data_IF_124081944583
#
_entry.id   IF_124081944583
#
_cell.length_a   1.000
_cell.length_b   1.000
_cell.length_c   1.000
_cell.angle_alpha   90.00
_cell.angle_beta   90.00
_cell.angle_gamma   90.00
#
_symmetry.space_group_name_H-M   'P 1'
#
loop_
_entity.id
_entity.type
_entity.pdbx_description
1 polymer ?
#
# COMPACT_ATOMS: atom_id res chain seq x y z
N UNK A 1 14.25 -11.36 23.83
CA UNK A 1 13.09 -12.13 23.21
C UNK A 1 11.88 -11.24 24.02
N UNK A 2 11.98 -10.48 25.12
CA UNK A 2 11.07 -9.56 25.34
C UNK A 2 10.66 -8.50 24.60
N UNK A 3 11.59 -7.90 23.91
CA UNK A 3 11.42 -6.63 22.87
C UNK A 3 10.67 -7.55 21.68
N UNK A 4 11.41 -8.50 21.19
CA UNK A 4 10.40 -8.97 19.74
C UNK A 4 9.19 -9.04 20.17
N UNK A 5 8.73 -9.97 21.47
CA UNK A 5 6.77 -9.99 21.55
C UNK A 5 6.44 -9.08 21.57
N UNK A 6 7.11 -7.80 21.80
CA UNK A 6 6.15 -6.42 22.11
C UNK A 6 6.56 -5.79 21.00
N UNK A 7 7.57 -5.81 19.83
CA UNK A 7 7.18 -5.30 18.97
C UNK A 7 6.24 -5.70 17.48
N UNK A 8 6.06 -7.15 17.84
CA UNK A 8 5.04 -8.06 17.24
C UNK A 8 3.78 -8.13 17.18
N UNK A 9 3.55 -7.74 18.71
CA UNK A 9 2.29 -7.07 19.44
C UNK A 9 1.73 -6.02 18.66
N UNK A 10 2.57 -4.96 18.53
CA UNK A 10 2.42 -3.70 17.97
C UNK A 10 1.76 -3.87 16.49
N UNK A 11 2.91 -4.41 16.27
CA UNK A 11 2.59 -4.64 14.52
C UNK A 11 1.15 -5.59 14.40
N UNK A 12 0.72 -6.99 15.06
CA UNK A 12 -0.19 -7.23 14.72
C UNK A 12 -1.73 -6.62 15.21
N UNK A 13 -1.77 -5.59 15.94
CA UNK A 13 -2.44 -4.13 16.79
C UNK A 13 -2.65 -3.28 15.54
N UNK A 14 -1.66 -3.33 14.89
CA UNK A 14 -1.64 -1.81 14.20
C UNK A 14 -2.12 -2.80 12.73
N UNK A 15 -1.84 -3.81 12.29
CA UNK A 15 -2.61 -4.13 11.21
C UNK A 15 -4.18 -5.13 11.37
N UNK A 16 -4.63 -5.11 13.06
CA UNK A 16 -5.51 -5.24 13.22
C UNK A 16 -7.06 -4.14 13.25
N UNK A 17 -6.09 -3.11 13.79
CA UNK A 17 -6.81 -1.84 13.27
C UNK A 17 -7.00 -1.15 11.74
N UNK A 18 -5.75 -1.60 11.01
CA UNK A 18 -5.86 -1.26 9.69
C UNK A 18 -6.86 -1.77 9.10
N UNK A 19 -6.96 -2.78 9.31
CA UNK A 19 -8.30 -3.24 8.80
C UNK A 19 -9.60 -2.93 8.83
N UNK A 20 -10.03 -2.74 10.22
CA UNK A 20 -11.21 -2.34 11.08
C UNK A 20 -11.31 -1.13 10.65
N UNK A 21 -10.42 0.13 9.93
CA UNK A 21 -10.19 1.52 9.67
C UNK A 21 -10.82 1.55 8.04
N UNK A 22 -9.91 0.42 7.33
CA UNK A 22 -10.50 0.30 6.19
C UNK A 22 -11.91 0.11 5.54
N UNK A 23 -12.33 -1.00 6.66
CA UNK A 23 -14.23 -1.16 6.44
C UNK A 23 -14.76 -0.39 7.22
N UNK A 24 -14.44 0.97 7.92
CA UNK A 24 -15.59 1.76 8.20
C UNK A 24 -15.53 3.17 7.81
N UNK A 25 -16.81 3.44 7.24
CA UNK A 25 -17.07 4.70 5.96
C UNK A 25 -17.00 6.07 6.70
N UNK A 26 -16.62 6.18 8.03
CA UNK A 26 -16.35 7.49 8.98
C UNK A 26 -15.06 7.26 9.50
N UNK A 27 -14.87 8.78 9.04
CA UNK A 27 -13.73 9.22 9.81
C UNK A 27 -11.95 9.57 9.03
N UNK A 28 -11.64 10.18 9.47
CA UNK A 28 -10.31 10.97 8.79
C UNK A 28 -9.28 10.05 9.45
N UNK A 29 -8.45 9.19 9.13
CA UNK A 29 -7.16 8.55 9.20
C UNK A 29 -6.36 9.40 8.94
N UNK A 30 -5.24 9.50 10.06
CA UNK A 30 -3.95 10.69 9.99
C UNK A 30 -2.48 9.35 9.25
N UNK A 31 -1.84 10.32 9.16
CA UNK A 31 -0.94 10.02 7.80
C UNK A 31 0.30 8.81 8.56
N UNK A 32 0.30 8.37 9.61
CA UNK A 32 1.01 7.47 10.42
C UNK A 32 0.54 5.85 9.72
N UNK A 33 -1.17 5.72 9.83
CA UNK A 33 -1.36 4.76 9.41
C UNK A 33 -1.76 4.30 7.84
N UNK A 34 -1.14 5.78 6.94
CA UNK A 34 -1.46 5.05 6.04
C UNK A 34 0.61 4.81 5.34
N UNK A 35 1.39 4.94 6.64
CA UNK A 35 2.84 4.34 6.59
C UNK A 35 3.10 3.05 6.48
N UNK A 36 1.85 2.49 7.55
CA UNK A 36 2.10 0.62 7.48
C UNK A 36 1.56 0.26 6.17
N UNK A 37 0.93 0.53 5.22
CA UNK A 37 1.04 0.37 4.19
C UNK A 37 1.64 0.40 2.70
N UNK A 38 2.55 1.99 2.83
CA UNK A 38 3.72 1.95 2.03
C UNK A 38 4.77 1.13 2.23
N UNK A 39 5.14 0.61 3.63
CA UNK A 39 6.11 -0.46 4.08
C UNK A 39 6.03 -1.78 3.21
N UNK A 40 4.66 -2.91 3.13
CA UNK A 40 4.24 -3.71 2.52
C UNK A 40 4.78 -3.51 1.14
N UNK A 41 4.99 -2.12 0.56
CA UNK A 41 4.65 -2.20 -1.06
C UNK A 41 5.83 -1.66 -1.35
N UNK A 42 6.88 -0.81 -0.28
CA UNK A 42 8.44 -1.07 -0.45
C UNK A 42 8.48 -2.41 -0.58
N UNK A 43 8.27 -3.16 0.59
CA UNK A 43 8.89 -4.44 1.05
C UNK A 43 8.68 -5.47 -0.15
N UNK A 44 7.70 -5.07 -1.24
CA UNK A 44 7.34 -5.61 -2.21
C UNK A 44 8.12 -5.67 -3.04
N UNK A 45 8.13 -4.68 -3.56
CA UNK A 45 9.19 -3.66 -4.79
C UNK A 45 10.97 -4.29 -4.72
N UNK A 46 11.10 -4.04 -3.27
CA UNK A 46 12.85 -4.74 -2.96
C UNK A 46 12.71 -6.03 -2.94
N UNK A 47 11.93 -7.20 -2.52
CA UNK A 47 11.16 -8.43 -2.91
C UNK A 47 11.43 -8.74 -4.79
N UNK A 48 10.69 -7.84 -5.43
CA UNK A 48 10.50 -8.43 -6.60
C UNK A 48 11.69 -8.02 -7.56
N UNK A 49 12.39 -6.70 -7.06
CA UNK A 49 14.40 -6.45 -7.51
C UNK A 49 14.82 -7.86 -7.27
N UNK A 50 15.36 -8.03 -6.22
CA UNK A 50 16.28 -9.35 -5.22
C UNK A 50 15.71 -10.64 -6.34
N UNK A 51 14.42 -11.09 -6.72
CA UNK A 51 13.99 -12.07 -7.37
C UNK A 51 14.25 -12.17 -9.20
N UNK A 52 13.81 -11.06 -9.62
CA UNK A 52 14.13 -10.93 -10.96
C UNK A 52 16.18 -10.79 -11.10
N UNK A 53 16.88 -10.45 -10.33
CA UNK A 53 18.16 -9.97 -10.13
C UNK A 53 18.46 -11.91 -10.09
N UNK A 54 17.99 -12.36 -9.30
CA UNK A 54 18.60 -13.82 -9.53
C UNK A 54 18.02 -15.01 -10.85
N UNK A 55 16.75 -14.31 -11.32
CA UNK A 55 16.61 -15.26 -12.47
C UNK A 55 17.44 -14.74 -13.78
N UNK A 56 17.91 -13.84 -13.25
CA UNK A 56 18.93 -13.21 -14.79
C UNK A 56 20.29 -13.80 -14.71
N UNK A 57 20.90 -14.30 -13.79
CA UNK A 57 21.51 -15.15 -13.11
C UNK A 57 21.59 -16.34 -13.51
N UNK A 58 20.88 -16.94 -15.14
CA UNK A 58 20.46 -17.82 -15.46
C UNK A 58 21.96 -18.76 -15.48
N UNK A 59 22.81 -19.06 -14.76
CA UNK A 59 23.63 -19.99 -14.85
C UNK A 59 23.59 -21.41 -13.81
N UNK A 60 22.70 -21.19 -13.18
CA UNK A 60 22.26 -22.33 -12.37
C UNK A 60 20.49 -22.87 -12.23
N UNK A 61 20.57 -24.20 -12.85
CA UNK A 61 19.44 -24.05 -13.42
C UNK A 61 18.60 -24.84 -12.04
N UNK A 62 19.43 -25.42 -10.56
CA UNK A 62 18.47 -24.95 -9.26
C UNK A 62 17.90 -23.59 -8.53
N UNK A 63 19.05 -22.76 -9.20
CA UNK A 63 18.14 -21.62 -8.22
C UNK A 63 17.50 -20.77 -9.27
N UNK A 64 16.79 -21.28 -10.52
CA UNK A 64 15.95 -20.85 -11.74
C UNK A 64 14.46 -22.08 -10.78
N UNK A 65 14.64 -23.17 -10.82
CA UNK A 65 13.35 -23.86 -10.34
C UNK A 65 13.48 -23.47 -8.65
N UNK A 66 14.11 -23.46 -8.16
CA UNK A 66 13.55 -22.84 -6.09
C UNK A 66 12.96 -21.34 -6.34
N UNK A 67 14.03 -20.29 -7.23
CA UNK A 67 13.04 -18.88 -7.31
C UNK A 67 11.95 -19.54 -7.98
N UNK A 68 11.23 -20.03 -8.96
CA UNK A 68 10.45 -19.99 -9.54
C UNK A 68 9.15 -20.67 -9.03
N UNK A 69 9.62 -21.40 -7.85
CA UNK A 69 8.37 -22.05 -6.63
C UNK A 69 8.53 -20.58 -6.13
N UNK A 70 9.03 -20.12 -5.39
CA UNK A 70 9.31 -19.09 -4.25
C UNK A 70 8.04 -18.15 -5.41
N UNK A 71 8.58 -17.71 -6.32
CA UNK A 71 7.40 -16.94 -7.06
C UNK A 71 6.12 -16.97 -7.42
N UNK A 72 5.95 -18.40 -7.63
CA UNK A 72 4.20 -19.05 -7.62
C UNK A 72 3.16 -19.00 -6.90
N UNK A 73 4.57 -19.72 -5.39
CA UNK A 73 4.02 -19.93 -3.99
C UNK A 73 3.49 -18.81 -3.12
N UNK A 74 4.99 -18.09 -3.63
CA UNK A 74 5.19 -16.71 -1.76
C UNK A 74 4.78 -15.38 -2.47
N UNK A 75 5.59 -14.74 -3.29
CA UNK A 75 5.58 -13.48 -4.30
C UNK A 75 4.34 -13.25 -4.86
N UNK A 76 3.84 -14.18 -5.74
CA UNK A 76 2.24 -13.93 -6.39
C UNK A 76 1.70 -13.58 -5.26
N UNK A 77 0.64 -14.84 -4.27
CA UNK A 77 -0.01 -14.43 -3.37
C UNK A 77 0.16 -13.65 -2.46
N UNK A 78 1.12 -13.07 -1.89
CA UNK A 78 1.66 -12.08 -0.93
C UNK A 78 1.49 -11.01 -1.74
N UNK A 79 2.00 -10.57 -3.47
CA UNK A 79 1.61 -8.91 -3.86
C UNK A 79 0.48 -9.07 -4.09
N UNK A 80 -0.71 -10.21 -4.88
CA UNK A 80 -2.15 -9.22 -4.37
C UNK A 80 -2.75 -9.23 -3.85
N UNK A 81 -2.27 -10.14 -2.52
CA UNK A 81 -2.74 -9.16 -0.91
C UNK A 81 -2.77 -7.91 -0.93
N UNK A 82 -1.19 -7.48 -1.24
CA UNK A 82 -0.35 -6.06 -0.74
C UNK A 82 -1.48 -5.11 -1.81
N UNK A 83 -1.58 -5.89 -3.32
CA UNK A 83 -2.22 -4.90 -4.36
C UNK A 83 -3.93 -4.49 -3.74
N UNK A 84 -4.20 -5.77 -3.80
CA UNK A 84 -6.02 -5.21 -3.14
C UNK A 84 -5.75 -4.20 -1.57
N UNK A 85 -5.16 -4.47 -0.32
CA UNK A 85 -4.93 -3.60 0.13
C UNK A 85 -4.33 -1.59 -0.03
N UNK A 86 -3.74 -2.04 -1.06
CA UNK A 86 -3.24 -1.03 -1.53
C UNK A 86 -4.45 -0.18 -2.40
N UNK A 87 -5.25 -0.58 -3.31
CA UNK A 87 -6.56 -0.46 -4.38
C UNK A 87 -7.32 0.38 -3.16
N UNK A 88 -8.09 -0.81 -1.83
CA UNK A 88 -8.88 0.07 -1.32
C UNK A 88 -8.65 0.99 -0.51
N UNK A 89 -7.04 1.38 -0.13
CA UNK A 89 -6.86 2.45 0.68
C UNK A 89 -6.27 3.99 -0.47
N UNK A 90 -6.49 3.37 -1.24
CA UNK A 90 -6.13 4.47 -2.58
C UNK A 90 -7.71 4.80 -2.72
N UNK A 91 -8.74 4.36 -2.97
CA UNK A 91 -9.89 4.31 -3.24
C UNK A 91 -10.46 5.12 -1.97
N UNK A 92 -10.29 4.73 -1.06
CA UNK A 92 -10.39 5.91 0.34
C UNK A 92 -9.88 6.90 0.29
N UNK A 93 -8.39 7.27 0.15
CA UNK A 93 -7.76 8.50 0.13
C UNK A 93 -8.60 9.15 -1.01
N UNK A 94 -9.15 9.30 -2.09
CA UNK A 94 -9.80 9.62 -3.17
C UNK A 94 -10.25 9.87 -2.66
N UNK A 95 -11.93 9.14 -2.43
CA UNK A 95 -12.53 9.73 -1.43
C UNK A 95 -12.87 10.41 -0.23
N UNK A 96 -11.75 10.37 0.64
CA UNK A 96 -11.43 11.61 1.45
C UNK A 96 -11.13 12.78 0.91
N UNK A 97 -10.13 12.95 -0.05
CA UNK A 97 -10.04 14.42 -1.04
C UNK A 97 -11.48 14.45 -1.78
N UNK A 98 -12.46 14.02 -2.01
CA UNK A 98 -13.22 14.14 -3.14
C UNK A 98 -13.09 14.54 -4.37
N UNK A 99 -12.19 13.00 -4.67
CA UNK A 99 -11.87 12.76 -6.03
C UNK A 99 -12.51 11.46 -6.61
N UNK A 100 -12.62 10.98 -7.66
CA UNK A 100 -13.26 10.08 -8.00
C UNK A 100 -12.73 8.56 -7.76
N UNK A 101 -13.53 7.67 -6.54
CA UNK A 101 -12.64 6.73 -5.76
C UNK A 101 -12.10 5.72 -7.04
N UNK A 102 -12.35 6.12 -8.42
CA UNK A 102 -12.31 4.70 -9.76
C UNK A 102 -10.66 5.22 -10.22
N UNK A 103 -10.21 6.39 -9.77
CA UNK A 103 -9.16 6.58 -9.96
C UNK A 103 -7.90 5.81 -9.53
N UNK A 104 -8.47 5.25 -8.20
CA UNK A 104 -7.87 3.93 -7.72
C UNK A 104 -7.17 2.87 -8.05
N UNK A 105 -7.70 2.89 -9.43
CA UNK A 105 -7.36 1.88 -10.61
C UNK A 105 -5.63 2.35 -11.09
N UNK A 106 -5.49 3.54 -11.13
CA UNK A 106 -3.98 3.77 -11.53
C UNK A 106 -2.51 3.26 -10.74
N UNK A 107 -3.11 2.71 -9.55
CA UNK A 107 -2.06 1.50 -8.30
C UNK A 107 -2.34 0.35 -9.52
N UNK A 108 -2.48 -0.18 -10.56
CA UNK A 108 -2.56 -1.44 -11.17
C UNK A 108 -1.70 -1.11 -12.43
N UNK A 109 -1.33 0.69 -12.78
CA UNK A 109 -0.72 0.44 -13.89
C UNK A 109 1.17 0.58 -13.04
N UNK A 110 1.62 -0.17 -13.22
CA UNK A 110 3.82 -0.15 -12.55
C UNK A 110 4.17 1.35 -12.80
N UNK A 111 4.96 1.25 -11.59
CA UNK A 111 5.08 3.00 -11.61
C UNK A 111 4.38 4.29 -11.70
N UNK A 112 3.19 4.05 -12.23
CA UNK A 112 2.60 5.60 -11.95
C UNK A 112 1.46 5.42 -10.71
N UNK A 113 1.43 3.94 -10.53
CA UNK A 113 0.60 3.48 -8.89
C UNK A 113 1.28 4.18 -7.91
N UNK A 114 3.00 4.21 -7.96
CA UNK A 114 3.45 4.33 -6.80
C UNK A 114 3.54 5.64 -6.87
N UNK A 115 4.01 6.33 -8.10
CA UNK A 115 3.87 7.89 -8.04
C UNK A 115 2.75 8.75 -7.71
N UNK A 116 1.51 8.41 -7.78
CA UNK A 116 0.50 8.52 -7.42
C UNK A 116 -0.02 8.56 -5.97
N UNK A 117 0.45 7.48 -5.83
CA UNK A 117 0.30 7.26 -4.11
C UNK A 117 1.60 7.74 -3.28
N UNK A 118 2.75 8.37 -3.70
CA UNK A 118 3.31 9.41 -3.23
C UNK A 118 2.53 10.68 -3.08
N UNK A 119 2.13 11.39 -4.29
CA UNK A 119 1.19 12.82 -4.00
C UNK A 119 0.44 12.61 -3.02
N UNK A 120 -0.53 11.35 -2.99
CA UNK A 120 -1.12 11.25 -2.51
C UNK A 120 -1.22 11.58 -0.68
N UNK A 121 0.49 10.99 -0.20
CA UNK A 121 1.07 11.10 1.19
C UNK A 121 1.29 12.82 0.84
N UNK A 122 1.91 12.80 0.09
CA UNK A 122 1.97 14.69 0.08
C UNK A 122 0.64 15.48 0.13
N UNK A 123 -0.25 15.80 -0.35
CA UNK A 123 -1.46 16.31 -0.29
C UNK A 123 -1.90 16.26 0.82
N UNK A 124 -1.96 17.43 1.45
CA UNK A 124 -2.82 17.50 3.04
C UNK A 124 -4.17 17.58 2.34
N UNK A 125 -5.08 17.08 3.59
CA UNK A 125 -6.74 17.25 3.66
C UNK A 125 -7.30 18.52 3.54
N UNK A 126 -6.41 19.60 3.56
CA UNK A 126 -6.24 20.71 3.76
C UNK A 126 -6.57 21.44 2.17
N UNK A 127 -6.21 20.65 0.85
CA UNK A 127 -6.75 20.85 -0.49
C UNK A 127 -7.67 21.11 -0.71
N UNK A 128 -8.53 20.24 0.10
CA UNK A 128 -10.20 19.99 -0.37
C UNK A 128 -10.58 21.51 -0.37
N UNK A 129 -10.17 23.02 0.73
CA UNK A 129 -10.47 23.82 1.03
C UNK A 129 -10.27 24.63 -0.62
N UNK A 130 -9.26 24.34 -1.06
CA UNK A 130 -9.02 25.12 -2.21
C UNK A 130 -9.64 24.30 -3.62
N UNK A 131 -9.45 23.26 -3.81
CA UNK A 131 -10.30 22.92 -4.78
C UNK A 131 -12.34 22.95 -4.75
N UNK A 132 -12.99 23.43 -3.23
CA UNK A 132 -14.74 23.07 -3.18
C UNK A 132 -14.47 24.23 -1.87
N UNK A 133 -14.37 25.80 -2.17
CA UNK A 133 -14.14 26.73 -1.11
C UNK A 133 -15.76 26.76 -0.63
N UNK A 134 -16.47 26.97 -1.40
CA UNK A 134 -17.92 27.12 -1.16
C UNK A 134 -18.28 26.36 -0.37
N UNK A 135 -18.19 25.30 -0.13
CA UNK A 135 -18.39 24.06 0.93
C UNK A 135 -18.09 24.27 2.36
N UNK A 136 -17.08 25.65 2.62
CA UNK A 136 -16.38 25.60 3.65
C UNK A 136 -16.54 27.31 4.04
N UNK A 137 -17.29 27.97 3.35
CA UNK A 137 -17.77 29.48 3.61
C UNK A 137 -19.19 29.43 3.79
N UNK A 138 -19.96 28.33 4.05
CA UNK A 138 -21.64 28.40 4.39
C UNK A 138 -21.57 28.42 6.00
N UNK A 139 -20.60 28.11 6.69
CA UNK A 139 -20.25 27.98 8.36
C UNK A 139 -20.23 29.07 8.63
#
# INVERSE_FOLDING_TARGET
>A
MKAIKNMWKGFTSAWGQFFRLMFKAKGKTGRAKYMCVIIPILLSILLFLTLAGLLVEKQNPQVVRVTGYYLLYFYLPYNLIVKILSFCLVARRNHDIGVNKWFALIMFIPNIGIVYLVILMVISSHFQMLIHPHKYLQG
#
